data_IF_036121301376
#
_entry.id   IF_036121301376
#
_cell.length_a   1.000
_cell.length_b   1.000
_cell.length_c   1.000
_cell.angle_alpha   90.00
_cell.angle_beta   90.00
_cell.angle_gamma   90.00
#
_symmetry.space_group_name_H-M   'P 1'
#
loop_
_entity.id
_entity.type
_entity.pdbx_description
1 polymer ?
#
# COMPACT_ATOMS: atom_id res chain seq x y z
N UNK A 1 -10.80 -7.56 -1.25
CA UNK A 1 -10.10 -7.75 -1.56
C UNK A 1 -8.46 -7.64 -0.73
N UNK A 2 -7.72 -8.48 -0.20
CA UNK A 2 -6.60 -8.26 0.39
C UNK A 2 -5.45 -7.95 -0.35
N UNK A 3 -4.70 -6.71 -0.57
CA UNK A 3 -3.51 -6.27 -1.11
C UNK A 3 -2.10 -6.85 -0.98
N UNK A 4 -1.92 -8.14 -1.74
CA UNK A 4 -0.60 -9.01 -1.71
C UNK A 4 0.69 -8.07 -2.29
N UNK A 5 1.73 -7.72 -1.48
CA UNK A 5 2.96 -7.38 -2.25
C UNK A 5 3.57 -8.11 -2.80
N UNK A 6 3.99 -8.10 -4.23
CA UNK A 6 4.75 -8.94 -5.02
C UNK A 6 6.33 -9.34 -4.82
N UNK A 7 6.87 -8.51 -3.65
CA UNK A 7 7.79 -8.69 -2.61
C UNK A 7 7.91 -10.28 -1.73
N UNK A 8 6.54 -10.96 -1.53
CA UNK A 8 6.15 -11.70 -0.86
C UNK A 8 5.92 -11.73 0.52
N UNK A 9 6.08 -10.49 1.20
CA UNK A 9 6.08 -9.93 2.43
C UNK A 9 3.98 -9.45 2.61
N UNK A 10 3.48 -9.73 3.93
CA UNK A 10 2.49 -9.39 3.90
C UNK A 10 2.82 -8.02 4.20
N UNK A 11 1.13 -6.99 4.39
CA UNK A 11 0.92 -5.57 4.57
C UNK A 11 1.61 -5.66 6.35
N UNK A 12 1.08 -6.63 7.31
CA UNK A 12 2.04 -6.81 8.37
C UNK A 12 3.17 -7.04 8.78
N UNK A 13 4.00 -7.86 8.07
CA UNK A 13 5.36 -7.71 8.01
C UNK A 13 5.74 -5.99 7.63
N UNK A 14 5.11 -5.74 6.72
CA UNK A 14 5.90 -4.57 5.95
C UNK A 14 5.85 -3.08 6.99
N UNK A 15 4.82 -3.33 8.39
CA UNK A 15 4.26 -2.38 8.91
C UNK A 15 3.62 -1.25 8.59
N UNK A 16 2.98 -1.94 7.41
CA UNK A 16 1.96 -1.04 6.44
C UNK A 16 0.44 -1.61 7.25
N UNK A 17 0.05 -2.75 7.63
CA UNK A 17 -0.95 -3.03 8.68
C UNK A 17 -0.69 -3.30 10.00
N UNK A 18 -1.35 -2.35 10.79
CA UNK A 18 -1.70 -2.74 12.17
C UNK A 18 -1.89 -4.02 12.71
N UNK A 19 -2.32 -4.48 13.78
CA UNK A 19 -2.99 -5.57 14.82
C UNK A 19 -4.42 -5.33 14.40
N UNK A 20 -4.89 -3.77 14.30
CA UNK A 20 -6.23 -3.60 13.74
C UNK A 20 -6.82 -3.93 12.74
N UNK A 21 -5.56 -4.24 11.77
CA UNK A 21 -6.07 -4.42 10.45
C UNK A 21 -5.97 -3.22 9.37
N UNK A 22 -5.70 -2.19 9.94
CA UNK A 22 -5.35 -0.47 9.59
C UNK A 22 -4.59 -0.36 8.85
N UNK A 23 -4.73 0.14 8.02
CA UNK A 23 -3.38 0.08 6.61
C UNK A 23 -2.73 1.82 6.83
N UNK A 24 -1.73 1.90 6.69
CA UNK A 24 -0.86 3.11 6.49
C UNK A 24 -0.89 3.19 5.02
N UNK A 25 -1.19 3.92 4.74
CA UNK A 25 -0.99 4.09 3.26
C UNK A 25 0.07 4.94 2.84
N UNK A 26 1.06 5.82 3.45
CA UNK A 26 2.05 6.38 3.96
C UNK A 26 2.90 5.33 3.31
N UNK A 27 2.94 4.26 4.29
CA UNK A 27 4.08 3.53 4.55
C UNK A 27 3.88 2.86 2.83
N UNK A 28 2.80 2.54 2.83
CA UNK A 28 2.53 1.29 1.25
C UNK A 28 2.94 2.01 0.63
N UNK A 29 2.91 3.03 0.28
CA UNK A 29 3.71 4.21 -0.98
C UNK A 29 5.34 4.19 -0.74
N UNK A 30 5.77 4.60 0.38
CA UNK A 30 6.87 4.43 0.72
C UNK A 30 7.43 3.22 0.73
N UNK A 31 7.13 2.22 0.60
CA UNK A 31 7.56 0.70 0.38
C UNK A 31 7.43 0.43 -1.14
N UNK A 32 6.84 0.87 -1.86
CA UNK A 32 6.39 0.80 -3.15
C UNK A 32 7.59 1.68 -4.08
N UNK A 33 8.01 2.67 -3.50
CA UNK A 33 8.82 3.39 -4.62
C UNK A 33 10.33 3.20 -3.88
N UNK A 34 10.10 2.11 -2.99
CA UNK A 34 11.90 1.85 -2.93
C UNK A 34 12.16 0.36 -3.21
N UNK A 35 10.63 -0.40 -2.93
CA UNK A 35 10.76 -1.99 -3.12
C UNK A 35 11.29 -2.21 -4.52
N UNK A 36 11.87 -2.80 -5.35
CA UNK A 36 12.30 -2.61 -7.04
C UNK A 36 10.46 -3.80 -7.42
N UNK A 37 10.67 -5.17 -7.05
CA UNK A 37 9.64 -5.47 -7.33
C UNK A 37 8.36 -4.98 -7.00
N UNK A 38 7.85 -4.48 -5.89
CA UNK A 38 6.36 -3.58 -5.93
C UNK A 38 6.70 -2.84 -6.66
N UNK A 39 7.25 -1.96 -7.12
CA UNK A 39 7.76 -0.80 -8.16
C UNK A 39 7.44 -0.96 -9.27
N UNK A 40 7.74 -2.35 -10.20
CA UNK A 40 7.41 -2.87 -11.46
C UNK A 40 5.81 -2.58 -11.00
N UNK A 41 5.41 -3.05 -10.09
CA UNK A 41 3.48 -3.02 -10.20
C UNK A 41 3.08 -1.79 -10.20
N UNK A 42 3.72 -1.22 -9.79
CA UNK A 42 3.25 0.64 -9.68
C UNK A 42 3.34 1.11 -12.00
N UNK A 43 4.45 0.46 -12.19
CA UNK A 43 4.47 0.81 -13.27
C UNK A 43 3.05 0.10 -14.31
N UNK A 44 2.70 -1.07 -13.90
CA UNK A 44 1.53 -1.88 -14.36
C UNK A 44 0.54 -0.95 -13.99
N UNK A 45 0.45 -0.57 -13.03
CA UNK A 45 -1.02 -0.02 -12.50
C UNK A 45 -1.19 1.80 -12.75
N UNK A 46 0.06 2.20 -13.07
CA UNK A 46 -0.16 4.07 -13.38
C UNK A 46 0.58 4.31 -12.02
N UNK A 47 1.05 5.31 -12.35
CA UNK A 47 1.71 6.35 -11.56
C UNK A 47 0.13 7.24 -10.22
N UNK A 48 -0.70 7.45 -11.29
CA UNK A 48 -1.86 8.01 -11.27
C UNK A 48 -2.61 7.31 -10.18
N UNK A 49 -3.26 6.10 -10.29
CA UNK A 49 -3.31 5.15 -9.18
C UNK A 49 -3.34 5.36 -7.91
N UNK A 50 -1.57 5.06 -7.69
CA UNK A 50 -1.35 5.37 -6.36
C UNK A 50 -1.40 6.59 -5.74
N UNK A 51 -1.23 7.69 -6.33
CA UNK A 51 -1.82 9.21 -5.94
C UNK A 51 -3.02 9.54 -5.68
N UNK A 52 -3.58 9.20 -6.36
CA UNK A 52 -5.51 8.73 -6.62
C UNK A 52 -5.84 8.00 -5.03
N UNK A 53 -4.90 6.85 -4.67
CA UNK A 53 -5.48 6.08 -3.75
C UNK A 53 -4.70 6.55 -2.34
N UNK A 54 -4.06 7.54 -2.77
CA UNK A 54 -3.22 8.22 -1.20
C UNK A 54 -4.24 9.45 -0.58
N UNK A 55 -4.53 10.32 -2.01
CA UNK A 55 -5.64 11.34 -2.11
C UNK A 55 -7.03 10.69 -1.52
N UNK A 56 -7.62 9.64 -1.95
CA UNK A 56 -9.16 9.01 -1.85
C UNK A 56 -9.07 8.47 -0.24
N UNK A 57 -7.84 7.40 0.07
CA UNK A 57 -7.89 6.78 1.35
C UNK A 57 -6.82 7.72 2.73
N UNK A 58 -6.22 8.12 1.94
CA UNK A 58 -4.95 8.83 2.88
C UNK A 58 -5.13 9.99 3.39
N UNK A 59 -6.39 10.95 2.91
CA UNK A 59 -6.79 12.31 3.60
C UNK A 59 -7.19 11.91 5.07
N UNK A 60 -8.51 10.55 5.34
CA UNK A 60 -9.40 10.26 6.26
C UNK A 60 -9.21 9.37 7.00
N UNK A 61 -8.35 8.02 6.72
CA UNK A 61 -8.36 7.19 7.61
C UNK A 61 -7.37 5.74 7.33
N UNK A 62 -7.04 5.63 8.81
CA UNK A 62 -6.52 4.20 8.98
C UNK A 62 -8.01 2.93 8.05
N UNK A 63 -7.48 2.77 6.70
CA UNK A 63 -8.54 2.07 6.20
C UNK A 63 -8.48 0.33 6.83
N UNK A 64 -9.98 0.18 7.17
CA UNK A 64 -10.06 -1.38 7.22
C UNK A 64 -11.06 -1.71 6.49
N UNK A 65 -10.24 -2.83 6.00
CA UNK A 65 -11.17 -3.89 5.00
C UNK A 65 -11.86 -4.89 5.70
N UNK A 66 -12.85 -4.85 5.31
CA UNK A 66 -13.91 -5.45 5.47
C UNK A 66 -14.14 -6.48 4.59
#
# INVERSE_FOLDING_TARGET
>A
MTFIPYCGKTLKELGIEDEQGNLDLLKFKEHIEVCPFCKQFIFLLGADFIDNLVDAFGRFYKVKLC
#
